data_IF_969015094977
#
_entry.id   IF_969015094977
#
_cell.length_a   1.000
_cell.length_b   1.000
_cell.length_c   1.000
_cell.angle_alpha   90.00
_cell.angle_beta   90.00
_cell.angle_gamma   90.00
#
_symmetry.space_group_name_H-M   'P 1'
#
loop_
_entity.id
_entity.type
_entity.pdbx_description
1 polymer ?
#
# COMPACT_ATOMS: atom_id res chain seq x y z
N UNK A 1 -3.24 -0.05 5.04
CA UNK A 1 -3.00 0.00 7.22
C UNK A 1 -2.87 1.47 7.36
N UNK A 2 -1.45 1.90 7.20
CA UNK A 2 -1.05 2.84 7.31
C UNK A 2 -2.11 4.23 6.82
N UNK A 3 -2.93 4.40 6.32
CA UNK A 3 -4.04 5.26 5.59
C UNK A 3 -5.20 5.41 6.80
N UNK A 4 -5.03 4.49 7.63
CA UNK A 4 -6.24 4.67 8.64
C UNK A 4 -7.63 3.52 8.28
N UNK A 5 -7.50 2.54 7.16
CA UNK A 5 -8.32 2.09 6.99
C UNK A 5 -8.99 0.67 7.21
N UNK A 6 -8.30 0.56 8.49
CA UNK A 6 -8.36 -0.82 9.86
C UNK A 6 -8.52 -2.29 8.91
N UNK A 7 -7.39 -2.53 8.19
CA UNK A 7 -6.62 -3.26 7.69
C UNK A 7 -7.20 -4.69 8.30
N UNK A 8 -7.88 -5.95 7.78
CA UNK A 8 -8.08 -7.25 8.55
C UNK A 8 -7.78 -8.32 7.73
N UNK A 9 -7.90 -9.59 8.24
CA UNK A 9 -7.62 -11.00 7.67
C UNK A 9 -9.09 -11.53 7.81
N UNK A 10 -9.33 -12.12 6.84
CA UNK A 10 -10.58 -13.42 7.25
C UNK A 10 -10.31 -14.61 6.48
N UNK A 11 -10.60 -15.64 7.09
CA UNK A 11 -10.09 -16.98 6.82
C UNK A 11 -10.26 -17.34 5.01
N UNK A 12 -9.49 -17.39 4.30
CA UNK A 12 -9.36 -17.70 3.46
C UNK A 12 -9.49 -16.53 2.21
N UNK A 13 -10.17 -15.26 2.82
CA UNK A 13 -10.46 -14.21 1.96
C UNK A 13 -9.68 -12.92 1.54
N UNK A 14 -8.32 -13.36 2.28
CA UNK A 14 -7.23 -12.22 2.11
C UNK A 14 -7.21 -10.94 2.88
N UNK A 15 -6.49 -9.97 2.26
CA UNK A 15 -6.92 -8.59 3.10
C UNK A 15 -8.06 -7.83 2.78
N UNK A 16 -8.66 -7.21 3.56
CA UNK A 16 -9.90 -6.51 3.77
C UNK A 16 -9.97 -5.44 4.57
N UNK A 17 -10.73 -4.47 4.05
CA UNK A 17 -10.71 -3.34 4.66
C UNK A 17 -11.88 -2.74 5.60
N UNK A 18 -11.91 -2.22 6.62
CA UNK A 18 -12.88 -1.49 7.33
C UNK A 18 -14.24 -0.26 6.65
N UNK A 19 -13.00 0.45 6.37
CA UNK A 19 -13.07 1.91 5.80
C UNK A 19 -12.82 1.73 4.65
N UNK A 20 -13.72 2.28 3.51
CA UNK A 20 -13.75 1.83 1.58
C UNK A 20 -14.05 3.70 0.92
N UNK A 21 -13.76 3.29 0.09
CA UNK A 21 -13.75 4.78 -0.71
C UNK A 21 -14.77 4.60 -1.63
N UNK A 22 -15.34 5.42 -1.68
CA UNK A 22 -16.81 5.54 -2.32
C UNK A 22 -17.08 6.55 -3.25
N UNK A 23 -16.11 7.81 -2.79
CA UNK A 23 -16.61 9.20 -3.11
C UNK A 23 -14.83 9.57 -3.52
N UNK A 24 -15.43 11.03 -3.91
CA UNK A 24 -14.67 11.83 -3.87
C UNK A 24 -13.86 12.95 -2.73
N UNK A 25 -14.65 12.99 -1.67
CA UNK A 25 -14.52 13.02 -0.45
C UNK A 25 -13.95 12.60 0.61
N UNK A 26 -14.15 10.80 0.07
CA UNK A 26 -13.23 9.93 1.00
C UNK A 26 -11.83 9.87 0.66
N UNK A 27 -11.32 10.28 -0.78
CA UNK A 27 -10.47 10.32 -1.13
C UNK A 27 -9.30 11.50 -0.45
N UNK A 28 -9.88 12.96 -0.20
CA UNK A 28 -9.71 14.00 -0.15
C UNK A 28 -9.81 14.02 1.59
N UNK A 29 -10.07 13.46 2.10
CA UNK A 29 -10.18 12.82 3.64
C UNK A 29 -9.31 11.88 4.09
N UNK A 30 -8.78 11.71 2.64
CA UNK A 30 -7.43 10.23 3.42
C UNK A 30 -6.76 11.22 4.37
N UNK A 31 -6.09 10.87 5.36
CA UNK A 31 -4.99 11.00 5.92
C UNK A 31 -3.73 11.47 5.83
N UNK A 32 -2.91 12.34 6.01
CA UNK A 32 -1.83 12.39 5.88
C UNK A 32 -0.71 11.14 6.39
N UNK A 33 -0.05 10.43 5.74
CA UNK A 33 0.72 9.61 6.22
C UNK A 33 1.99 9.16 6.56
N UNK A 34 2.72 9.60 7.62
CA UNK A 34 4.16 9.59 8.11
C UNK A 34 4.57 8.22 8.03
N UNK A 35 5.02 7.47 6.65
CA UNK A 35 5.53 6.20 6.43
C UNK A 35 6.26 5.71 7.84
N UNK A 36 7.45 6.21 8.05
CA UNK A 36 8.59 6.23 8.66
C UNK A 36 7.77 6.28 10.38
N UNK A 37 7.06 6.49 10.77
CA UNK A 37 6.05 6.43 12.02
C UNK A 37 5.55 5.39 12.01
N UNK A 38 4.71 5.33 11.36
CA UNK A 38 3.53 4.00 10.72
C UNK A 38 4.25 2.99 11.17
N UNK A 39 5.35 3.22 10.27
CA UNK A 39 5.45 1.38 9.49
C UNK A 39 6.98 1.09 10.13
N UNK A 40 7.37 1.81 11.34
CA UNK A 40 8.50 1.42 12.10
C UNK A 40 8.77 -0.18 12.11
N UNK A 41 7.94 -0.80 12.36
CA UNK A 41 7.84 -1.94 12.73
C UNK A 41 8.58 -2.57 11.62
N UNK A 42 8.54 -2.53 10.46
CA UNK A 42 8.68 -2.75 9.13
C UNK A 42 10.15 -2.76 8.96
N UNK A 43 10.69 -1.64 8.98
CA UNK A 43 12.02 -1.28 9.04
C UNK A 43 13.05 -1.86 10.23
N UNK A 44 12.58 -2.04 10.93
CA UNK A 44 13.34 -2.88 12.10
C UNK A 44 13.10 -4.19 11.77
N UNK A 45 12.17 -4.92 11.39
CA UNK A 45 12.57 -5.85 10.63
C UNK A 45 13.34 -6.41 9.73
N UNK A 46 13.17 -5.51 8.96
CA UNK A 46 14.44 -5.16 7.71
C UNK A 46 15.81 -5.21 7.94
N UNK A 47 16.02 -4.54 9.08
CA UNK A 47 17.57 -4.26 9.71
C UNK A 47 17.47 -5.72 10.06
N UNK A 48 16.65 -6.32 11.54
CA UNK A 48 17.23 -7.61 11.74
C UNK A 48 17.16 -8.57 10.43
N UNK A 49 16.44 -8.82 9.80
CA UNK A 49 17.33 -9.62 8.56
C UNK A 49 18.13 -10.01 7.68
N UNK A 50 17.99 -8.20 7.37
CA UNK A 50 19.48 -8.01 6.65
C UNK A 50 20.73 -8.01 7.10
N UNK A 51 20.65 -8.01 8.92
CA UNK A 51 22.08 -8.57 9.69
C UNK A 51 21.93 -10.21 10.08
N UNK A 52 21.14 -10.29 10.16
CA UNK A 52 21.27 -12.24 10.55
C UNK A 52 21.79 -13.12 9.16
N UNK A 53 20.83 -12.35 7.67
CA UNK A 53 21.37 -13.14 6.35
C UNK A 53 22.62 -12.80 6.01
N UNK A 54 23.61 -11.98 7.09
CA UNK A 54 25.18 -11.95 7.17
C UNK A 54 25.67 -11.92 5.78
N UNK A 55 25.30 -11.15 4.30
CA UNK A 55 25.56 -11.12 3.42
C UNK A 55 25.52 -12.66 2.68
N UNK A 56 24.72 -13.41 2.85
CA UNK A 56 24.62 -15.11 2.37
C UNK A 56 23.71 -15.01 0.82
N UNK A 57 22.53 -13.61 1.23
CA UNK A 57 22.64 -13.64 0.18
C UNK A 57 21.43 -12.37 0.18
N UNK A 58 20.84 -11.59 -1.23
CA UNK A 58 20.39 -10.17 -0.95
C UNK A 58 18.66 -9.86 -0.64
N UNK A 59 18.60 -9.47 0.25
CA UNK A 59 17.08 -8.86 0.96
C UNK A 59 16.55 -8.39 0.00
N UNK A 60 15.32 -8.72 -0.36
CA UNK A 60 14.26 -7.87 -1.39
C UNK A 60 13.00 -6.99 -0.27
N UNK A 61 13.25 -6.30 -0.43
CA UNK A 61 11.41 -5.04 -0.29
C UNK A 61 10.67 -4.97 -1.20
N UNK A 62 9.27 -4.16 -0.84
CA UNK A 62 8.44 -4.87 -1.77
C UNK A 62 6.76 -3.43 -1.44
N UNK A 63 6.70 -3.39 -2.02
CA UNK A 63 5.29 -2.50 -2.10
C UNK A 63 4.34 -3.06 -3.03
N UNK A 64 2.78 -3.02 -2.90
CA UNK A 64 2.02 -3.18 -4.22
C UNK A 64 1.95 -1.79 -4.92
N UNK A 65 1.69 -1.60 -6.37
CA UNK A 65 1.55 -0.60 -6.53
C UNK A 65 0.12 0.41 -6.51
N UNK A 66 0.21 1.35 -6.58
CA UNK A 66 -0.55 2.73 -6.48
C UNK A 66 -1.80 2.34 -6.84
N UNK A 67 -1.85 1.82 -8.43
CA UNK A 67 -3.02 0.83 -8.41
C UNK A 67 -3.87 -0.49 -8.05
N UNK A 68 -2.74 -1.21 -7.61
CA UNK A 68 -3.11 -2.34 -6.88
C UNK A 68 -3.77 -2.08 -5.73
N UNK A 69 -3.32 -0.76 -4.88
CA UNK A 69 -3.71 -0.56 -3.57
C UNK A 69 -4.73 0.29 -3.56
N UNK A 70 -4.98 1.45 -4.26
CA UNK A 70 -6.08 1.82 -4.79
C UNK A 70 -7.67 1.13 -5.04
N UNK A 71 -7.21 0.02 -5.97
CA UNK A 71 -8.47 -1.54 -5.87
C UNK A 71 -8.75 -1.79 -4.45
N UNK A 72 -8.01 -2.13 -3.73
CA UNK A 72 -8.15 -2.91 -2.47
C UNK A 72 -9.17 -1.79 -1.64
N UNK A 73 -8.36 -0.36 -1.52
CA UNK A 73 -9.42 0.45 -0.98
C UNK A 73 -10.72 0.65 -1.73
N UNK A 74 -10.78 0.74 -3.07
CA UNK A 74 -12.30 0.93 -3.34
C UNK A 74 -12.93 -0.22 -3.36
N UNK A 75 -12.07 -1.36 -3.67
CA UNK A 75 -13.15 -2.63 -3.32
C UNK A 75 -13.72 -2.85 -1.97
N UNK A 76 -12.72 -2.91 -1.05
CA UNK A 76 -12.81 -3.19 0.28
C UNK A 76 -12.08 -4.58 0.45
N UNK A 77 -11.20 -5.32 -0.93
CA UNK A 77 -10.76 -6.96 -0.65
C UNK A 77 -10.76 -7.07 -2.23
N UNK A 78 -10.40 -8.35 -2.00
CA UNK A 78 -9.79 -8.53 -3.26
C UNK A 78 -11.23 -8.84 -4.25
N UNK A 79 -11.12 -8.21 -5.88
CA UNK A 79 -12.18 -8.41 -6.64
C UNK A 79 -11.65 -9.50 -7.68
N UNK A 80 -12.97 -9.76 -8.30
CA UNK A 80 -12.25 -10.68 -9.89
C UNK A 80 -12.46 -9.71 -11.01
N UNK A 81 -13.22 -8.65 -10.98
CA UNK A 81 -13.19 -7.43 -12.29
C UNK A 81 -12.99 -6.05 -11.95
N UNK A 82 -12.42 -5.98 -10.83
CA UNK A 82 -12.72 -4.30 -10.32
C UNK A 82 -13.85 -3.60 -10.70
N UNK A 83 -14.90 -3.78 -10.56
CA UNK A 83 -16.15 -2.90 -11.08
C UNK A 83 -16.19 -1.92 -10.19
N UNK A 84 -15.91 -1.77 -8.91
CA UNK A 84 -16.36 -1.04 -8.27
C UNK A 84 -15.24 0.38 -8.49
N UNK A 85 -14.02 0.01 -8.21
CA UNK A 85 -12.80 0.66 -8.58
C UNK A 85 -12.44 1.41 -10.52
N UNK A 86 -13.04 0.70 -11.16
CA UNK A 86 -13.35 1.07 -12.50
C UNK A 86 -14.45 2.04 -13.07
N UNK A 87 -15.06 1.73 -12.36
CA UNK A 87 -16.67 2.84 -11.94
C UNK A 87 -16.01 4.34 -11.15
N UNK A 88 -15.50 4.04 -10.41
CA UNK A 88 -14.88 5.08 -9.56
C UNK A 88 -14.14 6.32 -10.50
N UNK A 89 -12.96 5.10 -11.15
CA UNK A 89 -12.14 5.91 -12.22
C UNK A 89 -13.01 6.62 -13.47
N UNK A 90 -14.03 6.12 -14.11
CA UNK A 90 -15.16 6.75 -15.10
C UNK A 90 -15.17 7.81 -14.27
N UNK A 91 -16.28 7.87 -13.51
CA UNK A 91 -17.41 8.58 -12.64
C UNK A 91 -16.40 9.88 -12.28
N UNK A 92 -14.91 9.35 -11.66
CA UNK A 92 -14.49 10.37 -11.04
C UNK A 92 -12.66 10.70 -11.45
N UNK A 93 -12.36 10.76 -12.48
CA UNK A 93 -11.32 10.82 -12.88
C UNK A 93 -10.17 11.84 -12.12
N UNK A 94 -10.19 12.58 -11.84
CA UNK A 94 -9.76 13.59 -10.90
C UNK A 94 -9.15 13.29 -9.62
N UNK A 95 -10.94 12.58 -8.91
CA UNK A 95 -10.16 11.51 -7.62
C UNK A 95 -9.83 10.51 -7.45
N UNK A 96 -9.51 9.56 -8.83
CA UNK A 96 -8.71 8.87 -8.82
C UNK A 96 -7.25 8.99 -9.22
N UNK A 97 -6.87 9.88 -9.82
CA UNK A 97 -5.49 10.22 -9.73
C UNK A 97 -4.98 11.16 -8.30
N UNK A 98 -5.90 12.20 -7.55
CA UNK A 98 -5.31 12.18 -6.37
C UNK A 98 -5.19 11.07 -5.50
N UNK A 99 -5.83 9.70 -5.73
CA UNK A 99 -5.73 9.00 -5.10
C UNK A 99 -4.52 8.08 -4.88
N UNK A 100 -4.25 7.68 -6.19
CA UNK A 100 -2.99 7.39 -6.86
C UNK A 100 -1.63 8.20 -6.66
N UNK A 101 -1.52 9.47 -6.78
CA UNK A 101 -0.86 10.68 -6.46
C UNK A 101 -0.34 10.01 -4.95
N UNK A 102 -1.57 10.27 -4.11
CA UNK A 102 -0.92 10.33 -2.88
C UNK A 102 -0.53 8.66 -2.12
N UNK A 103 -0.71 7.72 -3.12
CA UNK A 103 -0.24 6.20 -2.73
C UNK A 103 0.58 6.51 -3.47
N UNK A 104 1.15 6.70 -4.51
CA UNK A 104 2.48 7.21 -5.18
C UNK A 104 4.09 7.39 -4.13
N UNK A 105 3.35 8.49 -3.35
CA UNK A 105 4.11 9.05 -2.62
C UNK A 105 4.65 8.58 -1.46
N UNK A 106 3.05 7.96 -0.77
CA UNK A 106 3.15 6.51 0.07
C UNK A 106 4.41 5.18 -0.21
N UNK A 107 4.12 5.09 -1.67
CA UNK A 107 5.06 3.93 -1.91
C UNK A 107 6.14 4.01 -1.97
N UNK A 108 7.04 5.27 -2.91
CA UNK A 108 8.01 5.61 -2.96
C UNK A 108 8.54 5.87 -1.35
N UNK A 109 7.91 6.99 -0.55
CA UNK A 109 8.61 6.43 1.08
C UNK A 109 8.81 5.53 1.58
N UNK A 110 7.89 4.32 1.25
CA UNK A 110 7.46 3.18 1.79
C UNK A 110 9.00 2.53 1.32
N UNK A 111 9.19 2.67 -0.02
CA UNK A 111 10.24 1.91 -0.17
C UNK A 111 11.51 2.40 -0.24
N UNK A 112 11.69 3.64 -0.09
CA UNK A 112 13.03 3.96 0.01
C UNK A 112 13.46 3.91 1.55
N UNK A 113 12.39 4.01 3.01
CA UNK A 113 13.06 3.70 4.29
C UNK A 113 13.44 1.92 4.31
N UNK A 114 12.56 1.07 3.38
CA UNK A 114 12.80 -0.21 3.41
C UNK A 114 14.60 -0.48 3.13
N UNK A 115 14.71 0.59 1.64
CA UNK A 115 16.17 0.36 1.08
C UNK A 115 16.69 0.95 2.37
N UNK A 116 16.34 2.28 3.20
CA UNK A 116 17.65 2.35 3.79
C UNK A 116 17.43 1.72 4.90
N UNK A 117 16.69 1.04 5.69
CA UNK A 117 16.92 -0.39 6.39
C UNK A 117 17.43 -1.69 5.92
N UNK A 118 17.83 -1.47 4.69
CA UNK A 118 18.96 -2.35 4.03
C UNK A 118 18.40 -3.59 3.11
N UNK A 119 17.20 -3.71 2.74
CA UNK A 119 16.85 -3.91 1.36
C UNK A 119 17.83 -3.49 -0.03
N UNK A 120 18.51 -4.80 -0.68
CA UNK A 120 18.74 -4.27 -1.77
C UNK A 120 18.23 -4.26 -3.03
N UNK A 121 17.10 -5.11 -3.23
CA UNK A 121 16.38 -4.96 -4.49
C UNK A 121 14.63 -4.79 -3.64
N UNK A 122 14.29 -3.82 -4.57
CA UNK A 122 13.10 -3.35 -4.36
C UNK A 122 11.74 -3.98 -5.22
N UNK A 123 10.85 -4.59 -5.10
CA UNK A 123 9.44 -5.08 -6.25
C UNK A 123 8.50 -4.34 -5.94
N UNK A 124 7.66 -3.88 -7.07
CA UNK A 124 6.29 -3.54 -6.97
C UNK A 124 5.32 -4.53 -7.58
N UNK A 125 4.28 -4.80 -6.78
CA UNK A 125 3.59 -5.45 -7.37
C UNK A 125 2.13 -4.91 -7.80
N UNK A 126 2.28 -5.11 -9.31
CA UNK A 126 1.09 -4.38 -9.75
C UNK A 126 0.45 -5.57 -10.37
N UNK A 127 -0.81 -6.15 -9.38
CA UNK A 127 -1.87 -7.44 -9.79
C UNK A 127 -3.02 -7.01 -9.73
#
# INVERSE_FOLDING_TARGET
DAFGQGLYFEEGEGPKFRKVIRTAADVENLPEVNIAAELEYVMNAVSVIRKELNGAVPLIGFSGSPWTLATYMIEGGGSKDFRLAKQFMYDNPEAMHLLLDKLADAVTDYLNAQIDAGAQVVQIFDT
#
